data_IF_361288952800
#
_entry.id   IF_361288952800
#
_cell.length_a   1.000
_cell.length_b   1.000
_cell.length_c   1.000
_cell.angle_alpha   90.00
_cell.angle_beta   90.00
_cell.angle_gamma   90.00
#
_symmetry.space_group_name_H-M   'P 1'
#
loop_
_entity.id
_entity.type
_entity.pdbx_description
1 polymer ?
#
# COMPACT_ATOMS: atom_id res chain seq x y z
N UNK A 1 -22.61 9.98 30.99
CA UNK A 1 -22.83 10.16 29.78
C UNK A 1 -21.93 10.03 28.83
N UNK A 2 -20.87 8.59 28.42
CA UNK A 2 -19.60 8.38 27.50
C UNK A 2 -19.97 6.91 26.56
N UNK A 3 -21.20 7.25 25.99
CA UNK A 3 -21.14 6.19 24.94
C UNK A 3 -21.31 6.37 23.62
N UNK A 4 -21.01 7.80 23.05
CA UNK A 4 -21.61 8.62 21.71
C UNK A 4 -20.14 8.64 20.80
N UNK A 5 -19.26 8.21 21.20
CA UNK A 5 -18.13 8.53 20.30
C UNK A 5 -17.55 7.53 19.47
N UNK A 6 -17.61 6.03 19.92
CA UNK A 6 -17.04 5.30 19.42
C UNK A 6 -18.24 4.34 18.31
N UNK A 7 -19.46 4.93 17.91
CA UNK A 7 -20.31 4.65 16.95
C UNK A 7 -20.08 4.93 15.62
N UNK A 8 -19.11 5.74 15.07
CA UNK A 8 -19.09 6.73 14.26
C UNK A 8 -18.14 5.67 13.12
N UNK A 9 -17.08 5.18 13.91
CA UNK A 9 -16.23 3.97 13.08
C UNK A 9 -16.97 2.62 12.81
N UNK A 10 -17.94 2.38 12.48
CA UNK A 10 -18.47 1.27 12.37
C UNK A 10 -19.50 1.48 11.34
N UNK A 11 -19.62 2.39 10.75
CA UNK A 11 -20.63 2.61 9.29
C UNK A 11 -20.21 1.93 8.28
N UNK A 12 -18.71 1.34 7.81
CA UNK A 12 -18.65 1.44 6.81
C UNK A 12 -18.22 -0.41 6.37
N UNK A 13 -19.41 -1.14 6.72
CA UNK A 13 -19.57 -2.78 6.45
C UNK A 13 -20.61 -2.41 5.58
N UNK A 14 -20.60 -2.81 4.03
CA UNK A 14 -21.50 -3.80 3.10
C UNK A 14 -20.63 -3.29 2.10
N UNK A 15 -20.63 -4.15 1.49
CA UNK A 15 -20.31 -4.58 -0.16
C UNK A 15 -18.17 -4.45 -0.49
N UNK A 16 -18.30 -5.58 -1.41
CA UNK A 16 -16.90 -5.73 -2.18
C UNK A 16 -16.38 -4.79 -2.29
N UNK A 17 -16.26 -3.54 -1.87
CA UNK A 17 -15.03 -2.44 -1.50
C UNK A 17 -13.85 -2.81 -1.18
N UNK A 18 -14.15 -2.81 -0.13
CA UNK A 18 -12.31 -3.54 0.85
C UNK A 18 -11.10 -4.26 -0.23
N UNK A 19 -11.52 -5.00 -1.25
CA UNK A 19 -10.66 -6.37 -1.83
C UNK A 19 -9.35 -5.25 -2.57
N UNK A 20 -9.85 -4.41 -3.40
CA UNK A 20 -9.08 -3.36 -4.00
C UNK A 20 -7.80 -2.74 -3.63
N UNK A 21 -8.52 -2.16 -2.12
CA UNK A 21 -7.41 -1.37 -1.87
C UNK A 21 -5.99 -1.38 -0.28
N UNK A 22 -6.53 -3.26 -0.58
CA UNK A 22 -5.85 -4.12 0.31
C UNK A 22 -4.04 -4.14 0.28
N UNK A 23 -4.26 -3.94 -1.02
CA UNK A 23 -2.80 -4.13 -1.70
C UNK A 23 -2.11 -2.42 -2.34
N UNK A 24 -2.39 -1.35 -2.43
CA UNK A 24 -1.82 -0.20 -2.96
C UNK A 24 -2.80 0.32 -1.84
N UNK A 25 -2.05 0.65 -0.82
CA UNK A 25 -2.87 1.65 0.39
C UNK A 25 -2.39 3.36 -0.12
N UNK A 26 -3.19 3.44 -1.39
CA UNK A 26 -3.49 4.86 -1.79
C UNK A 26 -4.61 5.50 -1.05
N UNK A 27 -4.89 5.03 0.49
CA UNK A 27 -6.15 5.61 0.86
C UNK A 27 -5.31 7.72 1.00
N UNK A 28 -6.14 8.35 -0.25
CA UNK A 28 -5.67 9.56 -0.43
C UNK A 28 -6.70 10.40 0.86
N UNK A 29 -7.79 9.22 1.10
CA UNK A 29 -8.46 10.37 2.20
C UNK A 29 -8.02 9.96 3.76
N UNK A 30 -7.18 8.83 4.26
CA UNK A 30 -6.00 8.74 5.27
C UNK A 30 -5.29 10.20 5.57
N UNK A 31 -4.23 11.06 4.27
CA UNK A 31 -3.44 12.31 4.72
C UNK A 31 -4.76 13.34 4.97
N UNK A 32 -6.05 13.08 4.75
CA UNK A 32 -7.27 14.15 4.82
C UNK A 32 -7.62 13.98 6.26
N UNK A 33 -7.74 12.77 6.53
CA UNK A 33 -8.64 12.48 8.15
C UNK A 33 -7.46 12.66 9.30
N UNK A 34 -5.82 11.98 9.32
CA UNK A 34 -4.89 12.60 10.05
C UNK A 34 -4.76 14.10 10.14
N UNK A 35 -5.09 14.62 8.95
CA UNK A 35 -5.01 16.61 9.13
C UNK A 35 -6.48 17.09 9.61
N UNK A 36 -7.77 16.13 9.99
CA UNK A 36 -8.35 17.26 10.21
C UNK A 36 -9.00 16.66 11.82
N UNK A 37 -8.40 15.66 12.59
CA UNK A 37 -8.47 15.62 13.80
C UNK A 37 -8.11 16.85 14.72
N UNK A 38 -8.98 17.70 14.87
CA UNK A 38 -9.08 18.84 15.54
C UNK A 38 -8.32 19.61 16.22
N UNK A 39 -7.45 20.96 15.56
CA UNK A 39 -6.17 21.56 16.34
C UNK A 39 -6.65 22.20 17.55
N UNK A 40 -8.04 21.66 18.40
CA UNK A 40 -8.05 22.17 19.33
C UNK A 40 -8.62 21.31 20.39
N UNK A 41 -8.34 20.31 20.37
CA UNK A 41 -7.59 19.12 21.12
C UNK A 41 -6.01 19.02 21.52
N UNK A 42 -5.93 19.15 22.67
CA UNK A 42 -4.71 19.44 23.37
C UNK A 42 -3.88 17.64 23.14
N UNK A 43 -2.96 18.17 22.61
CA UNK A 43 -1.95 16.53 21.96
C UNK A 43 -2.30 15.75 22.91
N UNK A 44 -2.38 15.12 23.74
CA UNK A 44 -2.21 13.87 24.65
C UNK A 44 -0.80 13.16 23.59
N UNK A 45 0.39 13.13 24.11
CA UNK A 45 1.13 12.42 23.24
C UNK A 45 1.17 11.18 23.76
N UNK A 46 0.60 10.55 22.42
CA UNK A 46 0.70 8.60 22.65
C UNK A 46 2.24 8.70 22.90
N UNK A 47 2.26 7.51 23.83
CA UNK A 47 3.78 6.67 23.57
C UNK A 47 3.97 6.24 21.97
N UNK A 48 5.01 6.51 21.59
CA UNK A 48 5.83 5.96 20.65
C UNK A 48 4.90 4.44 19.89
N UNK A 49 4.54 3.08 21.44
CA UNK A 49 3.98 2.46 21.78
C UNK A 49 3.06 2.10 21.61
N UNK A 50 2.18 2.95 22.09
CA UNK A 50 0.57 3.02 21.93
C UNK A 50 0.06 3.79 20.40
N UNK A 51 1.07 4.63 19.40
CA UNK A 51 0.93 4.69 18.19
C UNK A 51 0.94 2.87 17.58
N UNK A 52 2.23 2.98 17.19
CA UNK A 52 2.42 1.61 16.72
C UNK A 52 1.17 0.47 17.21
N UNK A 53 0.55 -0.05 18.13
CA UNK A 53 -0.56 -0.76 18.70
C UNK A 53 -1.38 -0.10 18.14
N UNK A 54 -2.23 1.20 17.66
CA UNK A 54 -3.03 1.54 17.16
C UNK A 54 -2.94 0.98 15.45
N UNK A 55 -1.63 1.33 14.90
CA UNK A 55 -0.93 1.02 13.64
C UNK A 55 -1.05 -0.38 13.37
N UNK A 56 -0.31 -1.71 14.15
CA UNK A 56 -1.18 -2.93 14.41
C UNK A 56 -2.32 -2.96 14.05
N UNK A 57 -3.02 -2.30 14.67
CA UNK A 57 -4.76 -3.12 14.95
C UNK A 57 -5.32 -2.49 13.30
N UNK A 58 -5.25 -2.03 12.95
CA UNK A 58 -5.35 -1.22 11.70
C UNK A 58 -4.95 -2.30 10.35
N UNK A 59 -3.96 -2.88 10.91
CA UNK A 59 -3.12 -4.46 9.37
C UNK A 59 -4.18 -4.90 9.82
N UNK A 60 -4.50 -6.04 8.91
CA UNK A 60 -5.45 -7.33 8.80
C UNK A 60 -4.81 -8.35 9.22
N UNK A 61 -3.22 -8.56 9.60
CA UNK A 61 -2.78 -9.65 10.43
C UNK A 61 -3.01 -9.68 11.91
N UNK A 62 -3.15 -8.34 12.39
CA UNK A 62 -3.44 -8.34 13.58
C UNK A 62 -4.56 -7.75 14.18
N UNK A 63 -5.10 -7.40 13.50
CA UNK A 63 -6.60 -6.68 13.80
C UNK A 63 -7.65 -7.25 14.51
N UNK A 64 -7.22 -8.62 14.95
CA UNK A 64 -8.16 -9.61 16.29
C UNK A 64 -7.24 -9.58 17.40
N UNK A 65 -6.03 -9.24 17.01
CA UNK A 65 -4.89 -9.37 18.51
C UNK A 65 -5.46 -8.41 19.59
N UNK A 66 -5.50 -9.02 20.86
CA UNK A 66 -6.17 -8.05 21.94
C UNK A 66 -5.12 -7.20 22.20
N UNK A 67 -5.32 -6.35 23.15
CA UNK A 67 -4.92 -5.14 23.36
C UNK A 67 -3.54 -4.96 24.56
N UNK A 68 -3.57 -6.37 25.08
CA UNK A 68 -2.02 -7.01 25.53
C UNK A 68 -1.05 -7.63 24.83
N UNK A 69 -1.53 -8.10 23.88
CA UNK A 69 -1.03 -8.82 22.73
C UNK A 69 -0.48 -7.75 21.83
N UNK A 70 -0.93 -6.48 21.06
CA UNK A 70 -0.14 -5.52 20.54
C UNK A 70 0.61 -4.87 21.62
N UNK A 71 0.38 -4.60 22.77
CA UNK A 71 1.25 -4.12 23.36
C UNK A 71 2.44 -5.12 23.79
N UNK A 72 2.54 -6.03 23.63
CA UNK A 72 3.77 -7.02 23.76
C UNK A 72 4.80 -6.26 22.22
N UNK A 73 4.25 -6.58 21.26
CA UNK A 73 4.42 -6.38 19.88
C UNK A 73 4.77 -5.45 20.16
N UNK A 74 4.27 -4.53 20.29
CA UNK A 74 4.51 -2.90 20.13
C UNK A 74 5.90 -2.39 21.18
N UNK A 75 6.12 -3.43 22.65
CA UNK A 75 7.47 -2.68 22.76
C UNK A 75 8.73 -4.02 22.46
N UNK A 76 7.90 -4.69 21.43
CA UNK A 76 9.80 -5.35 20.97
C UNK A 76 10.07 -4.15 19.67
N UNK A 77 9.46 -3.40 19.18
CA UNK A 77 9.97 -2.34 17.89
C UNK A 77 10.52 -1.29 18.16
N UNK A 78 11.24 -0.55 17.96
CA UNK A 78 12.34 0.48 18.01
C UNK A 78 11.37 1.07 16.28
N UNK A 79 12.23 2.66 16.45
CA UNK A 79 11.91 3.27 15.34
C UNK A 79 12.99 3.32 14.47
N UNK A 80 13.06 3.89 12.86
CA UNK A 80 14.02 3.96 12.39
C UNK A 80 13.46 5.32 11.32
N UNK A 81 14.39 6.41 11.52
CA UNK A 81 14.04 7.42 10.28
C UNK A 81 14.99 7.27 8.96
N UNK A 82 14.42 7.78 7.79
CA UNK A 82 14.59 8.18 6.81
C UNK A 82 14.30 9.44 6.13
N UNK A 83 15.36 9.92 5.10
CA UNK A 83 15.92 10.75 4.68
C UNK A 83 14.99 10.28 3.11
N UNK A 84 14.27 11.49 2.60
CA UNK A 84 13.65 11.56 1.29
C UNK A 84 14.74 10.80 0.43
N UNK A 85 14.55 9.89 -0.67
CA UNK A 85 15.62 9.25 -1.28
C UNK A 85 16.64 7.88 -0.82
N UNK A 86 16.53 8.00 0.75
CA UNK A 86 17.56 6.83 1.13
C UNK A 86 16.72 5.65 1.05
N UNK A 87 18.17 4.90 0.80
CA UNK A 87 18.15 3.48 0.73
C UNK A 87 17.81 2.50 2.03
N UNK A 88 16.60 2.00 2.58
CA UNK A 88 16.34 1.13 3.64
C UNK A 88 17.10 -0.30 3.35
N UNK A 89 17.38 -1.29 2.54
CA UNK A 89 17.89 -2.15 2.23
C UNK A 89 17.58 -2.39 0.14
N UNK A 90 18.57 -3.13 0.18
CA UNK A 90 19.03 -4.18 -1.08
C UNK A 90 18.19 -4.97 -1.39
N UNK A 91 18.20 -5.43 -2.76
CA UNK A 91 17.82 -6.88 -3.17
C UNK A 91 18.90 -8.03 -2.96
N UNK A 92 18.71 -8.56 -2.19
CA UNK A 92 20.10 -9.69 -2.05
C UNK A 92 20.93 -9.37 -0.43
N UNK A 93 20.38 -8.19 0.12
CA UNK A 93 20.87 -7.66 1.42
C UNK A 93 19.73 -9.36 2.52
N UNK A 94 20.99 -9.24 3.56
CA UNK A 94 19.79 -9.60 4.79
C UNK A 94 18.78 -9.54 5.15
N UNK A 95 17.59 -10.70 5.25
CA UNK A 95 16.37 -10.18 5.87
C UNK A 95 15.93 -10.40 7.47
N UNK A 96 16.91 -9.09 7.80
CA UNK A 96 16.53 -9.41 9.96
C UNK A 96 15.46 -8.71 10.81
N UNK A 97 14.84 -8.03 9.22
CA UNK A 97 13.76 -7.48 10.27
C UNK A 97 12.85 -7.17 9.11
N UNK A 98 11.27 -7.02 10.39
CA UNK A 98 10.01 -6.81 9.17
C UNK A 98 9.84 -4.89 9.31
N UNK A 99 9.53 -4.43 8.79
CA UNK A 99 9.07 -2.73 8.83
C UNK A 99 7.94 -2.70 8.76
N UNK A 100 7.21 -1.96 9.51
CA UNK A 100 5.74 -1.13 9.48
C UNK A 100 5.93 0.21 8.95
N UNK A 101 5.40 1.14 8.41
CA UNK A 101 5.30 2.44 7.89
C UNK A 101 4.70 3.45 9.09
N UNK A 102 5.03 4.16 9.82
CA UNK A 102 4.36 5.26 10.88
C UNK A 102 4.20 5.91 10.05
N UNK A 103 5.02 6.58 9.50
CA UNK A 103 4.96 7.86 8.70
C UNK A 103 5.38 8.12 7.08
N UNK A 104 5.24 8.60 5.97
CA UNK A 104 6.13 8.64 4.98
C UNK A 104 5.22 7.48 4.02
N UNK A 105 6.30 7.17 3.05
CA UNK A 105 6.41 5.88 1.82
C UNK A 105 7.33 5.45 1.40
N UNK A 106 7.35 3.77 1.34
CA UNK A 106 8.53 3.37 0.95
C UNK A 106 8.18 3.03 -0.50
N UNK A 107 9.01 3.41 -1.72
CA UNK A 107 9.30 2.44 -2.67
C UNK A 107 9.77 1.07 -2.25
N UNK A 108 9.15 0.55 -2.88
CA UNK A 108 9.63 -1.39 -3.07
C UNK A 108 10.06 -1.29 -4.62
N UNK A 109 11.34 -1.54 -4.84
CA UNK A 109 11.83 -1.26 -6.37
C UNK A 109 12.65 -2.79 -6.45
N UNK A 110 12.53 -2.94 -7.91
CA UNK A 110 13.87 -3.68 -8.53
C UNK A 110 14.16 -2.92 -9.56
N UNK A 111 16.00 -3.76 -9.90
CA UNK A 111 16.20 -3.04 -11.50
C UNK A 111 16.60 -4.11 -12.03
N UNK A 112 16.79 -3.39 -13.07
CA UNK A 112 16.76 -4.22 -14.69
C UNK A 112 18.84 -4.11 -14.39
N UNK A 113 19.40 -5.12 -15.37
CA UNK A 113 20.72 -5.30 -16.21
C UNK A 113 20.96 -3.55 -16.58
N UNK A 114 20.11 -3.55 -16.83
CA UNK A 114 20.25 -1.92 -17.97
C UNK A 114 20.26 -0.95 -17.09
N UNK A 115 19.62 -0.47 -15.86
CA UNK A 115 20.16 0.16 -15.07
C UNK A 115 18.21 0.77 -14.75
N UNK A 116 17.54 0.32 -15.56
CA UNK A 116 16.19 0.78 -15.46
C UNK A 116 15.56 0.38 -14.15
N UNK A 117 14.83 1.07 -13.81
CA UNK A 117 13.99 0.80 -12.07
C UNK A 117 12.50 0.52 -12.13
N UNK A 118 11.87 -0.60 -12.12
CA UNK A 118 10.35 -0.46 -11.92
C UNK A 118 10.14 -1.15 -10.53
N UNK A 119 9.09 -0.06 -9.75
CA UNK A 119 8.67 0.37 -8.53
C UNK A 119 7.64 -1.01 -8.58
N UNK A 120 8.02 -2.05 -8.35
CA UNK A 120 6.58 -3.41 -7.29
C UNK A 120 5.47 -2.74 -6.40
N UNK A 121 5.51 -1.68 -5.79
CA UNK A 121 4.88 -1.25 -4.77
C UNK A 121 5.46 -0.61 -4.27
N UNK A 122 4.14 0.39 -3.46
CA UNK A 122 4.74 1.62 -2.63
C UNK A 122 3.82 0.98 -1.16
N UNK A 123 4.77 1.13 0.11
CA UNK A 123 3.83 1.07 1.19
C UNK A 123 4.16 2.44 1.80
N UNK A 124 2.42 2.90 2.71
CA UNK A 124 2.54 3.72 3.16
C UNK A 124 1.83 3.58 4.68
N UNK A 125 1.61 4.58 5.38
CA UNK A 125 1.31 4.54 7.10
C UNK A 125 0.38 2.96 7.16
N UNK A 126 0.52 2.19 7.94
CA UNK A 126 0.03 1.10 8.61
C UNK A 126 0.15 -0.12 7.69
N UNK A 127 1.12 0.17 6.64
CA UNK A 127 1.48 -1.27 6.09
C UNK A 127 2.57 -1.81 6.53
N UNK A 128 2.95 -3.32 6.40
CA UNK A 128 3.82 -4.25 6.79
C UNK A 128 4.58 -4.29 5.45
N UNK A 129 5.88 -4.67 5.56
CA UNK A 129 6.74 -5.39 4.45
C UNK A 129 8.13 -6.00 5.15
N UNK A 130 8.87 -6.68 4.16
CA UNK A 130 10.12 -6.99 4.18
C UNK A 130 9.74 -8.43 4.87
N UNK A 131 8.77 -9.06 5.21
CA UNK A 131 7.91 -10.42 5.66
C UNK A 131 8.80 -11.34 5.01
N UNK A 132 8.69 -11.41 3.70
CA UNK A 132 9.27 -12.75 2.67
C UNK A 132 10.47 -13.01 3.51
N UNK A 133 11.61 -11.84 3.57
CA UNK A 133 13.01 -12.61 4.15
C UNK A 133 12.82 -12.97 5.28
N UNK A 134 12.58 -12.57 6.20
CA UNK A 134 12.05 -12.74 7.53
C UNK A 134 11.63 -14.08 7.62
N UNK A 135 10.70 -14.61 7.15
CA UNK A 135 10.20 -15.88 7.19
C UNK A 135 10.85 -16.95 6.44
N UNK A 136 11.39 -16.93 5.76
CA UNK A 136 12.03 -17.78 4.83
C UNK A 136 13.66 -17.69 5.11
N UNK A 137 13.79 -16.77 5.58
CA UNK A 137 15.61 -16.86 6.27
C UNK A 137 16.20 -16.38 4.45
N UNK A 138 15.77 -16.22 3.50
CA UNK A 138 16.41 -16.16 2.31
C UNK A 138 16.75 -14.74 2.11
N UNK A 139 17.45 -14.12 1.38
CA UNK A 139 18.17 -12.72 0.51
C UNK A 139 16.59 -11.87 0.47
N UNK A 140 16.90 -10.56 0.63
CA UNK A 140 15.98 -9.58 0.01
C UNK A 140 15.45 -9.69 -1.19
N UNK A 141 14.26 -9.66 -1.57
CA UNK A 141 13.59 -9.58 -3.22
C UNK A 141 13.61 -8.71 -4.07
N UNK A 142 13.80 -7.42 -3.40
CA UNK A 142 13.67 -6.36 -3.72
C UNK A 142 14.71 -5.25 -3.28
N UNK A 143 14.43 -4.31 -3.90
CA UNK A 143 14.83 -2.99 -3.27
C UNK A 143 13.86 -1.98 -2.25
N UNK A 144 14.13 -1.35 -1.16
CA UNK A 144 12.95 -0.95 -0.30
C UNK A 144 13.84 1.15 -0.10
N UNK A 145 13.17 1.65 -1.10
CA UNK A 145 13.65 3.46 -0.49
C UNK A 145 12.40 3.87 -0.11
N UNK A 146 12.98 5.07 0.66
CA UNK A 146 12.06 5.82 1.17
C UNK A 146 11.84 6.83 0.05
N UNK A 147 10.53 7.18 -0.52
CA UNK A 147 9.47 8.25 -1.18
C UNK A 147 9.73 9.66 -0.76
N UNK A 148 9.89 9.86 0.55
CA UNK A 148 9.68 10.98 1.28
C UNK A 148 10.56 10.63 2.58
N UNK A 149 10.24 11.92 3.66
CA UNK A 149 10.86 12.19 5.13
C UNK A 149 9.64 10.15 5.15
N UNK A 150 10.73 9.32 5.93
CA UNK A 150 9.67 8.27 6.29
C UNK A 150 10.33 7.60 7.80
N UNK A 151 9.52 7.34 8.49
CA UNK A 151 9.72 6.98 9.82
C UNK A 151 9.04 5.77 9.82
N UNK A 152 10.03 4.52 10.11
CA UNK A 152 9.65 3.22 10.19
C UNK A 152 9.43 2.77 11.72
N UNK A 153 8.66 2.01 12.23
CA UNK A 153 8.42 0.52 13.05
C UNK A 153 9.51 -0.26 12.58
N UNK A 154 10.60 -0.74 13.43
CA UNK A 154 11.43 -2.13 12.99
C UNK A 154 10.92 -3.12 14.12
N UNK A 155 10.85 -3.92 13.84
CA UNK A 155 10.75 -5.84 14.22
C UNK A 155 11.65 -6.47 13.81
N UNK A 156 12.27 -6.93 14.92
CA UNK A 156 13.74 -8.13 14.21
C UNK A 156 13.13 -9.50 14.34
N UNK A 157 13.81 -10.04 13.14
CA UNK A 157 13.27 -11.47 12.73
C UNK A 157 13.13 -12.45 14.07
N UNK A 158 14.28 -12.44 15.18
CA UNK A 158 14.22 -13.28 16.14
C UNK A 158 12.77 -12.95 16.65
N UNK A 159 12.07 -12.04 17.06
CA UNK A 159 11.14 -11.56 17.61
C UNK A 159 10.25 -11.97 16.96
N UNK A 160 10.12 -11.55 15.98
CA UNK A 160 8.74 -11.71 15.18
C UNK A 160 8.50 -13.52 15.18
N UNK A 161 9.35 -13.95 14.38
CA UNK A 161 9.09 -15.86 15.11
C UNK A 161 9.16 -15.93 16.33
N UNK A 162 9.64 -15.97 17.52
CA UNK A 162 9.47 -16.28 18.88
C UNK A 162 8.04 -15.94 19.02
N UNK A 163 7.25 -14.53 18.33
CA UNK A 163 6.00 -13.97 18.42
C UNK A 163 5.06 -15.12 18.18
N UNK A 164 5.09 -15.54 16.51
CA UNK A 164 4.38 -16.76 15.74
C UNK A 164 4.34 -17.83 16.07
N UNK A 165 5.42 -18.25 17.00
CA UNK A 165 5.43 -19.60 17.73
C UNK A 165 4.38 -19.46 18.88
N UNK A 166 4.56 -18.26 19.85
CA UNK A 166 3.43 -18.03 20.83
C UNK A 166 1.94 -17.97 20.38
N UNK A 167 1.95 -17.02 19.16
CA UNK A 167 0.24 -17.14 18.70
C UNK A 167 0.45 -17.29 17.08
N UNK A 168 0.17 -19.05 17.49
CA UNK A 168 -0.16 -19.78 15.97
C UNK A 168 -1.16 -19.54 14.98
N UNK A 169 -2.32 -18.76 15.93
CA UNK A 169 -3.37 -17.60 14.98
C UNK A 169 -2.65 -16.72 14.23
N UNK A 170 -1.72 -15.90 14.60
CA UNK A 170 -0.84 -15.05 13.83
C UNK A 170 -0.71 -15.31 12.65
N UNK A 171 0.32 -16.53 12.87
CA UNK A 171 0.65 -16.86 12.04
C UNK A 171 -0.27 -17.78 10.67
N UNK A 172 -1.12 -17.83 11.18
CA UNK A 172 -2.30 -18.47 10.17
C UNK A 172 -2.76 -17.62 9.44
N UNK A 173 -2.93 -16.51 10.18
CA UNK A 173 -3.68 -15.09 9.39
C UNK A 173 -2.60 -14.52 8.30
N UNK A 174 -1.29 -14.91 8.68
CA UNK A 174 -0.14 -14.28 7.79
C UNK A 174 0.15 -15.52 6.74
N UNK A 175 -0.36 -17.00 6.55
CA UNK A 175 -0.28 -17.43 5.50
C UNK A 175 -1.45 -17.14 4.85
N UNK A 176 -2.84 -16.55 5.00
CA UNK A 176 -4.03 -16.10 4.23
C UNK A 176 -3.75 -14.86 3.76
N UNK A 177 -2.74 -13.78 4.49
CA UNK A 177 -2.45 -12.86 3.60
C UNK A 177 -1.54 -12.86 2.74
N UNK A 178 -0.68 -13.93 2.45
CA UNK A 178 0.40 -14.55 1.43
C UNK A 178 -0.53 -15.19 0.06
N UNK A 179 -1.34 -16.03 0.72
CA UNK A 179 -2.47 -16.65 -0.23
C UNK A 179 -2.63 -15.31 -0.63
N UNK A 180 -3.33 -14.33 -0.37
CA UNK A 180 -4.09 -13.58 -1.45
C UNK A 180 -3.20 -12.69 -1.86
N UNK A 181 -2.10 -12.18 -1.46
CA UNK A 181 -1.10 -11.75 -2.54
C UNK A 181 -0.48 -12.35 -3.60
N UNK A 182 -0.31 -14.29 -3.36
CA UNK A 182 -0.06 -14.98 -4.65
C UNK A 182 -1.31 -14.81 -5.68
N UNK A 183 -2.37 -15.09 -5.11
CA UNK A 183 -3.39 -14.53 -5.77
C UNK A 183 -3.54 -13.75 -6.81
N UNK A 184 -2.94 -12.37 -6.14
CA UNK A 184 -3.25 -11.11 -6.67
C UNK A 184 -2.30 -10.48 -7.90
N UNK A 185 -0.85 -11.32 -7.61
CA UNK A 185 -0.21 -11.33 -8.27
C UNK A 185 -0.44 -12.72 -9.43
N UNK A 186 -0.89 -13.67 -9.34
CA UNK A 186 -1.42 -14.63 -10.84
C UNK A 186 -2.19 -13.78 -11.42
N UNK A 187 -3.10 -13.11 -11.38
CA UNK A 187 -4.11 -12.69 -11.97
C UNK A 187 -3.74 -11.53 -12.63
N UNK A 188 -2.73 -10.74 -12.41
CA UNK A 188 -1.85 -9.43 -12.34
C UNK A 188 -0.86 -10.15 -13.54
N UNK A 189 -0.72 -11.54 -13.71
CA UNK A 189 0.46 -11.84 -14.54
C UNK A 189 -0.77 -12.30 -15.53
N UNK A 190 -1.71 -13.09 -15.17
CA UNK A 190 -2.63 -13.26 -16.35
C UNK A 190 -3.41 -12.25 -17.13
N UNK A 191 -3.37 -10.82 -16.87
CA UNK A 191 -3.79 -9.38 -16.88
C UNK A 191 -2.94 -9.50 -17.96
N UNK A 192 -1.33 -9.23 -17.40
CA UNK A 192 0.00 -9.03 -18.33
C UNK A 192 -0.16 -9.32 -19.52
N UNK A 193 -0.25 -10.64 -19.39
CA UNK A 193 -0.21 -11.46 -21.10
C UNK A 193 -1.21 -11.61 -21.80
N UNK A 194 -2.39 -11.64 -20.77
CA UNK A 194 -3.57 -11.39 -22.12
C UNK A 194 -4.10 -9.70 -22.94
N UNK A 195 -3.79 -9.14 -21.95
CA UNK A 195 -4.75 -8.23 -22.25
C UNK A 195 -3.02 -6.83 -22.58
N UNK A 196 -3.85 -6.09 -24.06
CA UNK A 196 -3.00 -4.76 -24.04
C UNK A 196 -2.64 -3.68 -22.57
N UNK A 197 -2.02 -3.31 -22.67
CA UNK A 197 -1.87 -1.96 -21.71
C UNK A 197 -2.79 -0.82 -22.08
N UNK A 198 -3.24 -0.67 -23.14
CA UNK A 198 -4.63 0.84 -23.13
C UNK A 198 -5.69 -0.18 -22.41
N UNK A 199 -6.12 -1.55 -22.45
CA UNK A 199 -7.16 -2.12 -22.09
C UNK A 199 -7.14 -2.30 -20.34
N UNK A 200 -6.14 -2.59 -20.00
CA UNK A 200 -5.25 -2.95 -18.64
C UNK A 200 -6.11 -1.42 -17.63
N UNK A 201 -5.00 -0.28 -18.33
CA UNK A 201 -5.13 1.07 -17.88
C UNK A 201 -6.63 1.36 -18.01
N UNK A 202 -7.39 1.74 -19.13
CA UNK A 202 -9.07 1.63 -19.05
C UNK A 202 -9.72 1.13 -18.10
N UNK A 203 -9.48 -0.27 -17.64
CA UNK A 203 -10.39 -0.98 -16.31
C UNK A 203 -9.98 -0.73 -15.51
N UNK A 204 -8.74 -0.15 -14.97
CA UNK A 204 -7.89 0.76 -13.83
C UNK A 204 -8.90 2.10 -13.07
N UNK A 205 -8.57 2.27 -14.45
CA UNK A 205 -9.11 4.11 -14.34
C UNK A 205 -10.87 4.16 -14.21
N UNK A 206 -11.40 3.09 -15.05
CA UNK A 206 -12.61 3.02 -14.60
C UNK A 206 -13.06 2.60 -13.44
N UNK A 207 -12.61 1.38 -12.69
CA UNK A 207 -12.68 0.89 -11.70
C UNK A 207 -12.52 2.64 -10.50
N UNK A 208 -11.66 3.45 -10.66
CA UNK A 208 -11.16 4.21 -9.93
C UNK A 208 -12.09 5.05 -10.09
N UNK A 209 -12.88 5.62 -10.89
CA UNK A 209 -14.08 6.52 -10.99
C UNK A 209 -14.92 5.81 -10.14
N UNK A 210 -15.06 4.81 -10.40
CA UNK A 210 -16.65 4.23 -9.22
C UNK A 210 -16.53 4.67 -8.01
N UNK A 211 -15.46 4.32 -7.46
CA UNK A 211 -14.94 4.69 -6.36
C UNK A 211 -14.93 5.92 -6.07
N UNK A 212 -14.39 7.01 -7.13
CA UNK A 212 -14.05 8.58 -6.53
C UNK A 212 -14.70 9.19 -7.55
N UNK A 213 -15.33 8.93 -8.27
CA UNK A 213 -15.73 10.31 -9.54
C UNK A 213 -15.27 10.22 -10.44
N UNK A 214 -15.15 11.41 -11.29
CA UNK A 214 -14.46 11.44 -12.60
C UNK A 214 -12.72 11.99 -12.10
N UNK A 215 -12.25 12.78 -11.29
CA UNK A 215 -11.47 13.23 -11.07
C UNK A 215 -10.55 12.48 -10.07
N UNK A 216 -9.51 11.54 -10.81
CA UNK A 216 -9.04 10.67 -10.24
C UNK A 216 -7.32 11.10 -9.35
N UNK A 217 -7.56 10.72 -8.55
CA UNK A 217 -6.36 11.21 -7.86
C UNK A 217 -4.72 10.53 -7.61
N UNK A 218 -4.01 10.42 -8.60
CA UNK A 218 -3.38 9.25 -9.06
C UNK A 218 -1.98 10.10 -9.62
N UNK A 219 -1.06 9.53 -9.28
CA UNK A 219 0.33 9.84 -10.14
C UNK A 219 0.26 9.26 -11.54
N UNK A 220 1.28 9.19 -12.37
CA UNK A 220 1.80 8.21 -13.33
C UNK A 220 2.56 6.65 -13.14
N UNK A 221 3.25 6.62 -12.11
CA UNK A 221 3.78 6.14 -11.33
C UNK A 221 3.40 5.05 -10.99
N UNK A 222 2.57 5.63 -9.84
CA UNK A 222 1.39 5.03 -9.17
C UNK A 222 0.12 3.68 -9.98
N UNK A 223 0.14 4.64 -11.30
CA UNK A 223 -0.97 4.00 -12.11
C UNK A 223 -0.16 2.64 -12.78
N UNK A 224 1.45 2.90 -13.06
CA UNK A 224 2.43 2.22 -13.82
C UNK A 224 2.33 0.73 -12.92
N UNK A 225 2.42 0.81 -11.29
CA UNK A 225 2.30 0.22 -10.33
C UNK A 225 1.03 -1.12 -10.81
N UNK A 226 -0.23 -0.12 -10.78
CA UNK A 226 -1.51 -0.88 -10.96
C UNK A 226 -1.91 -1.54 -11.98
N UNK A 227 -1.23 -1.06 -12.80
CA UNK A 227 -1.28 -2.01 -14.44
C UNK A 227 -0.52 -2.66 -14.73
N UNK A 228 1.05 -3.20 -14.06
CA UNK A 228 2.05 -3.92 -14.12
C UNK A 228 3.20 -3.40 -15.25
N UNK A 229 3.17 -1.96 -15.41
CA UNK A 229 3.80 -1.21 -16.75
C UNK A 229 4.79 -0.18 -16.16
N UNK A 230 5.81 0.11 -16.83
CA UNK A 230 6.36 1.56 -16.91
C UNK A 230 6.05 2.49 -17.12
N UNK A 231 6.47 3.56 -16.17
CA UNK A 231 5.85 5.02 -16.01
C UNK A 231 5.85 5.56 -18.04
N UNK A 232 6.45 5.39 -18.48
CA UNK A 232 7.06 5.93 -19.45
C UNK A 232 5.83 5.44 -20.40
N UNK A 233 5.27 4.06 -20.70
CA UNK A 233 4.34 3.51 -21.18
C UNK A 233 3.20 3.89 -20.76
N UNK A 234 2.54 4.17 -19.47
CA UNK A 234 1.74 4.61 -19.23
C UNK A 234 1.75 5.87 -19.20
N UNK A 235 2.71 6.85 -19.32
CA UNK A 235 2.44 8.57 -19.79
C UNK A 235 2.17 8.94 -21.16
N UNK A 236 2.62 7.25 -21.99
CA UNK A 236 2.48 7.54 -23.50
C UNK A 236 0.79 6.95 -23.76
N UNK A 237 0.62 6.01 -23.12
CA UNK A 237 -0.87 5.95 -23.08
C UNK A 237 -1.72 7.24 -23.02
N UNK A 238 -1.86 7.65 -21.72
CA UNK A 238 -2.37 8.58 -21.29
C UNK A 238 -2.29 9.91 -21.86
N UNK A 239 -1.36 10.55 -22.47
CA UNK A 239 -0.74 11.50 -23.50
C UNK A 239 -1.34 11.27 -24.99
N UNK A 240 -2.11 10.21 -25.25
CA UNK A 240 -2.55 10.04 -26.89
C UNK A 240 -4.39 10.15 -26.33
N UNK A 241 -4.55 9.40 -25.39
CA UNK A 241 -5.96 9.58 -24.55
C UNK A 241 -6.40 11.26 -24.39
N UNK A 242 -5.43 11.89 -23.99
CA UNK A 242 -5.26 13.29 -23.49
C UNK A 242 -5.80 13.91 -25.27
N UNK A 243 -5.14 13.77 -26.23
CA UNK A 243 -5.25 14.22 -27.28
C UNK A 243 -6.53 13.91 -27.93
N UNK A 244 -7.26 12.50 -27.87
CA UNK A 244 -8.07 12.07 -28.28
C UNK A 244 -9.52 12.65 -27.27
N UNK A 245 -9.32 13.69 -26.37
CA UNK A 245 -10.36 14.00 -25.62
C UNK A 245 -11.10 13.35 -24.85
N UNK A 246 -10.46 11.81 -24.28
CA UNK A 246 -10.94 11.09 -23.64
C UNK A 246 -10.73 11.20 -21.74
N UNK A 247 -9.54 12.08 -21.50
CA UNK A 247 -9.05 12.68 -20.41
C UNK A 247 -8.40 14.00 -20.64
N UNK A 248 -7.92 14.49 -19.57
CA UNK A 248 -7.14 15.52 -18.95
C UNK A 248 -5.77 15.40 -18.28
N UNK A 249 -4.93 15.59 -18.51
CA UNK A 249 -3.47 15.62 -17.20
C UNK A 249 -3.63 16.31 -16.65
N UNK A 250 -3.10 16.40 -14.78
CA UNK A 250 -2.94 17.69 -14.33
C UNK A 250 -1.88 17.10 -13.51
N UNK A 251 -1.23 17.69 -12.72
CA UNK A 251 0.10 17.32 -11.34
C UNK A 251 -0.97 16.97 -10.64
N UNK A 252 -0.23 15.59 -10.52
CA UNK A 252 -1.09 14.41 -9.53
C UNK A 252 -2.68 13.76 -9.61
N UNK A 253 -2.89 14.10 -10.89
CA UNK A 253 -4.12 14.02 -11.02
C UNK A 253 -4.79 14.10 -12.40
N UNK A 254 -6.06 12.87 -12.18
CA UNK A 254 -6.12 13.14 -13.84
C UNK A 254 -7.90 13.05 -14.19
N UNK A 255 -8.15 13.55 -14.95
CA UNK A 255 -9.62 13.90 -15.12
C UNK A 255 -10.35 13.10 -16.28
N UNK A 256 -11.31 12.40 -16.06
CA UNK A 256 -12.07 11.58 -17.02
C UNK A 256 -13.08 12.31 -17.68
N UNK A 257 -13.22 12.53 -19.03
CA UNK A 257 -13.68 13.38 -20.17
C UNK A 257 -15.12 12.71 -20.64
N UNK A 258 -14.18 11.08 -20.75
CA UNK A 258 -15.59 10.57 -21.76
C UNK A 258 -15.42 9.38 -21.27
N UNK A 259 -16.12 8.80 -20.26
CA UNK A 259 -15.95 7.96 -19.54
C UNK A 259 -17.01 6.72 -20.55
N UNK A 260 -17.87 6.80 -21.69
CA UNK A 260 -17.86 5.81 -22.62
C UNK A 260 -17.13 5.43 -23.43
N UNK A 261 -16.30 6.67 -24.09
CA UNK A 261 -15.30 6.00 -24.76
C UNK A 261 -13.82 5.19 -24.06
N UNK A 262 -13.50 6.01 -22.35
CA UNK A 262 -12.61 4.65 -21.90
C UNK A 262 -13.48 3.49 -21.83
N UNK A 263 -14.61 3.10 -21.50
CA UNK A 263 -14.86 2.20 -20.78
C UNK A 263 -15.28 1.20 -22.19
N UNK A 264 -15.39 1.36 -23.52
CA UNK A 264 -15.49 0.86 -24.30
C UNK A 264 -13.57 0.23 -24.65
N UNK A 265 -12.83 0.84 -24.59
CA UNK A 265 -11.21 0.47 -24.24
C UNK A 265 -11.54 -0.61 -23.62
N UNK A 266 -12.08 -0.54 -22.28
CA UNK A 266 -11.62 -1.41 -21.10
C UNK A 266 -12.48 -2.67 -21.62
N UNK A 267 -13.19 -3.19 -22.61
CA UNK A 267 -13.97 -4.43 -22.86
C UNK A 267 -13.18 -4.93 -24.43
N UNK A 268 -12.64 -3.62 -24.31
CA UNK A 268 -11.48 -3.98 -26.07
C UNK A 268 -12.47 -4.00 -27.38
N UNK A 269 -13.43 -3.03 -27.40
CA UNK A 269 -13.96 -2.64 -28.32
C UNK A 269 -14.02 -1.43 -28.96
#
# INVERSE_FOLDING_TARGET
MTHSTLATLAGFRRGNKLKFFQYVNVDLNAKVQFTKINPGLGRIAMSTQAEFAVILKMNPLFADLGADELQRISGLCHTQQLAAGETLFQKGDGGDALFGVRRGQIRIETGTSDGSRLTLNFQGPGDLFGEVAVLDGQPRTADAMAGEETELFVLRREDFLAHLEREPRVAVKLIALLCQRIRWMSERMEESVLQPLPVRLARRLCALATDFGSEVHISQEQLGVFVGAARESVNRQLQQWRKDGILDLQRGRIMLLNMNRLTAVARNE
#
